data_IF_839240577548
#
_entry.id   IF_839240577548
#
_cell.length_a   1.000
_cell.length_b   1.000
_cell.length_c   1.000
_cell.angle_alpha   90.00
_cell.angle_beta   90.00
_cell.angle_gamma   90.00
#
_symmetry.space_group_name_H-M   'P 1'
#
loop_
_entity.id
_entity.type
_entity.pdbx_description
1 polymer ?
#
# COMPACT_ATOMS: atom_id res chain seq x y z
N UNK A 1 -14.04 -6.54 26.99
CA UNK A 1 -14.08 -5.00 26.08
C UNK A 1 -13.53 -5.89 24.74
N UNK A 2 -13.38 -6.19 23.55
CA UNK A 2 -13.60 -6.20 22.65
C UNK A 2 -12.33 -5.67 22.31
N UNK A 3 -10.81 -6.12 21.53
CA UNK A 3 -9.90 -5.68 21.34
C UNK A 3 -10.09 -5.70 19.65
N UNK A 4 -10.07 -4.36 19.24
CA UNK A 4 -10.32 -3.74 17.89
C UNK A 4 -9.89 -4.82 17.08
N UNK A 5 -10.31 -5.69 16.56
CA UNK A 5 -9.52 -6.28 15.50
C UNK A 5 -9.93 -5.57 13.96
N UNK A 6 -8.52 -4.73 13.67
CA UNK A 6 -8.97 -4.25 12.18
C UNK A 6 -7.51 -5.26 11.91
N UNK A 7 -7.82 -6.22 10.54
CA UNK A 7 -7.77 -6.69 9.92
C UNK A 7 -6.88 -6.03 8.72
N UNK A 8 -6.21 -6.39 7.75
CA UNK A 8 -5.48 -5.60 7.07
C UNK A 8 -6.15 -5.74 6.00
N UNK A 9 -5.83 -4.52 4.82
CA UNK A 9 -7.07 -4.47 4.38
C UNK A 9 -6.15 -5.50 2.64
N UNK A 10 -6.72 -6.21 2.57
CA UNK A 10 -6.50 -6.80 1.30
C UNK A 10 -6.64 -6.35 -0.28
N UNK A 11 -5.41 -6.74 -0.62
CA UNK A 11 -5.38 -5.69 -2.45
C UNK A 11 -6.73 -6.15 -2.90
N UNK A 12 -7.32 -7.48 -2.84
CA UNK A 12 -9.00 -6.90 -3.52
C UNK A 12 -9.58 -6.41 -3.05
N UNK A 13 -9.68 -6.17 -1.57
CA UNK A 13 -10.89 -5.69 -1.04
C UNK A 13 -10.30 -4.06 -1.44
N UNK A 14 -8.93 -3.92 -2.35
CA UNK A 14 -8.92 -2.28 -2.39
C UNK A 14 -9.10 -2.23 -3.94
N UNK A 15 -8.79 -3.22 -5.08
CA UNK A 15 -9.07 -3.39 -6.58
C UNK A 15 -10.42 -2.98 -6.93
N UNK A 16 -11.44 -4.06 -6.27
CA UNK A 16 -12.70 -4.26 -7.13
C UNK A 16 -13.43 -3.09 -6.30
N UNK A 17 -13.06 -2.25 -5.09
CA UNK A 17 -14.37 -0.85 -4.93
C UNK A 17 -13.76 0.10 -5.57
N UNK A 18 -12.44 0.11 -5.81
CA UNK A 18 -11.57 1.04 -6.62
C UNK A 18 -12.23 1.44 -7.96
N UNK A 19 -11.94 0.17 -8.55
CA UNK A 19 -12.93 -0.18 -9.92
C UNK A 19 -13.82 0.96 -10.26
N UNK A 20 -14.94 -0.18 -9.03
CA UNK A 20 -16.40 0.14 -9.58
C UNK A 20 -16.62 2.32 -8.78
N UNK A 21 -15.94 2.79 -8.08
CA UNK A 21 -16.11 3.93 -7.79
C UNK A 21 -15.49 4.63 -9.27
N UNK A 22 -14.69 4.41 -9.93
CA UNK A 22 -14.24 4.64 -11.04
C UNK A 22 -15.16 4.45 -12.38
N UNK A 23 -16.22 3.69 -12.06
CA UNK A 23 -17.24 3.06 -13.26
C UNK A 23 -16.16 2.16 -14.19
N UNK A 24 -15.61 1.81 -13.72
CA UNK A 24 -14.63 1.23 -15.11
C UNK A 24 -15.05 -0.54 -15.35
N UNK A 25 -15.30 -1.05 -16.68
CA UNK A 25 -15.29 -2.46 -16.65
C UNK A 25 -14.39 -3.10 -16.32
N UNK A 26 -14.21 -4.45 -15.88
CA UNK A 26 -13.30 -5.37 -15.26
C UNK A 26 -12.43 -5.51 -16.91
N UNK A 27 -12.96 -5.78 -18.27
CA UNK A 27 -11.76 -5.65 -19.27
C UNK A 27 -10.95 -4.45 -19.48
N UNK A 28 -11.70 -3.03 -19.30
CA UNK A 28 -11.12 -2.21 -19.66
C UNK A 28 -10.01 -1.17 -18.37
N UNK A 29 -10.60 -2.18 -17.13
CA UNK A 29 -9.47 -1.83 -15.91
C UNK A 29 -8.25 -2.68 -16.60
N UNK A 30 -8.08 -4.30 -17.11
CA UNK A 30 -7.36 -5.16 -17.43
C UNK A 30 -6.12 -4.21 -18.72
N UNK A 31 -7.04 -4.25 -19.48
CA UNK A 31 -6.43 -3.06 -20.97
C UNK A 31 -5.48 -1.58 -20.09
N UNK A 32 -5.93 -1.29 -19.39
CA UNK A 32 -5.26 0.37 -18.31
C UNK A 32 -4.05 -0.51 -18.25
N UNK A 33 -4.28 -1.95 -17.24
CA UNK A 33 -3.10 -2.21 -16.35
C UNK A 33 -1.97 -2.92 -17.15
N UNK A 34 -2.19 -3.39 -18.94
CA UNK A 34 -1.37 -3.78 -19.91
C UNK A 34 -1.33 -5.54 -19.14
N UNK A 35 -2.49 -6.37 -18.83
CA UNK A 35 -2.81 -7.96 -18.50
C UNK A 35 -4.11 -8.01 -19.24
N UNK A 36 -4.15 -9.63 -18.79
CA UNK A 36 -5.31 -10.56 -19.90
C UNK A 36 -6.46 -10.33 -18.73
N UNK A 37 -7.97 -10.19 -19.54
CA UNK A 37 -9.02 -9.97 -18.22
C UNK A 37 -8.98 -11.22 -17.19
N UNK A 38 -8.71 -12.05 -17.48
CA UNK A 38 -8.58 -13.02 -16.46
C UNK A 38 -7.91 -13.24 -15.41
N UNK A 39 -6.63 -12.77 -15.44
CA UNK A 39 -5.64 -12.16 -14.24
C UNK A 39 -6.18 -10.86 -13.96
N UNK A 40 -6.56 -10.20 -14.44
CA UNK A 40 -7.41 -9.13 -13.42
C UNK A 40 -8.62 -9.65 -12.44
N UNK A 41 -9.54 -10.22 -12.78
CA UNK A 41 -10.43 -10.94 -12.32
C UNK A 41 -9.77 -11.89 -11.36
N UNK A 42 -8.31 -12.70 -11.16
CA UNK A 42 -8.11 -13.59 -9.97
C UNK A 42 -7.70 -12.39 -9.41
N UNK A 43 -6.98 -11.17 -9.28
CA UNK A 43 -6.78 -10.12 -7.93
C UNK A 43 -8.16 -9.71 -7.71
N UNK A 44 -8.80 -9.41 -8.33
CA UNK A 44 -10.04 -8.65 -7.53
C UNK A 44 -10.48 -10.13 -6.90
N UNK A 45 -10.59 -11.26 -6.76
CA UNK A 45 -11.28 -12.54 -6.17
C UNK A 45 -9.83 -12.99 -5.09
N UNK A 46 -8.58 -12.13 -4.44
CA UNK A 46 -7.74 -12.73 -3.90
C UNK A 46 -7.07 -14.11 -4.28
N UNK A 47 -7.52 -14.52 -5.33
CA UNK A 47 -6.78 -16.13 -5.95
C UNK A 47 -5.43 -16.18 -5.90
N UNK A 48 -4.84 -15.03 -6.53
CA UNK A 48 -3.47 -14.51 -6.98
C UNK A 48 -3.21 -13.66 -6.59
N UNK A 49 -1.67 -13.41 -6.04
CA UNK A 49 -1.09 -12.34 -5.91
C UNK A 49 -0.39 -11.82 -7.47
N UNK A 50 -0.43 -10.33 -7.33
CA UNK A 50 0.36 -10.18 -8.38
C UNK A 50 2.11 -9.74 -8.10
N UNK A 51 2.69 -9.99 -8.55
CA UNK A 51 4.06 -9.87 -8.98
C UNK A 51 4.13 -8.44 -8.83
N UNK A 52 5.45 -7.90 -8.62
CA UNK A 52 5.90 -6.37 -8.41
C UNK A 52 5.76 -5.61 -9.64
N UNK A 53 6.07 -6.46 -11.20
CA UNK A 53 6.48 -5.73 -12.16
C UNK A 53 4.81 -5.30 -12.87
N UNK A 54 3.77 -6.07 -11.69
CA UNK A 54 2.24 -5.26 -12.19
C UNK A 54 1.59 -4.30 -11.36
N UNK A 55 2.93 -3.93 -10.50
CA UNK A 55 1.62 -2.94 -9.35
C UNK A 55 1.83 -1.43 -10.11
N UNK A 56 3.16 -1.37 -11.03
CA UNK A 56 2.87 0.20 -11.21
C UNK A 56 1.65 0.52 -12.89
N UNK A 57 1.39 -1.43 -13.15
CA UNK A 57 -0.13 -1.29 -14.01
C UNK A 57 -1.14 -1.22 -13.38
N UNK A 58 -0.95 -1.84 -12.33
CA UNK A 58 -2.98 -1.68 -11.24
C UNK A 58 -2.79 -0.39 -11.13
N UNK A 59 -1.60 0.25 -10.25
CA UNK A 59 -1.84 1.87 -9.98
C UNK A 59 -2.39 2.69 -10.82
N UNK A 60 -1.83 2.34 -12.53
CA UNK A 60 -2.60 2.86 -13.33
C UNK A 60 -3.87 2.65 -13.40
N UNK A 61 -3.71 1.83 -13.88
CA UNK A 61 -5.69 1.37 -13.78
C UNK A 61 -6.56 2.19 -12.87
N UNK A 62 -6.17 1.87 -11.73
CA UNK A 62 -6.67 2.70 -10.60
C UNK A 62 -6.85 3.68 -10.29
N UNK A 63 -5.88 4.50 -10.65
CA UNK A 63 -5.57 6.17 -10.56
C UNK A 63 -5.09 6.40 -9.41
N UNK A 64 -4.30 4.90 -8.50
CA UNK A 64 -3.38 5.34 -7.38
C UNK A 64 -2.43 6.09 -7.33
N UNK A 65 -1.52 6.59 -6.81
CA UNK A 65 -0.64 7.14 -6.06
C UNK A 65 0.84 5.60 -6.22
N UNK A 66 1.83 5.57 -6.95
CA UNK A 66 2.48 5.06 -6.97
C UNK A 66 3.09 4.39 -5.68
N UNK A 67 3.47 3.10 -5.39
CA UNK A 67 3.51 2.46 -4.00
C UNK A 67 2.77 1.84 -3.27
N UNK A 68 1.42 2.17 -3.80
CA UNK A 68 -0.19 2.05 -2.90
C UNK A 68 -0.03 0.77 -3.06
N UNK A 69 -0.10 -0.46 -4.40
CA UNK A 69 -0.54 -1.96 -3.97
C UNK A 69 0.78 -2.37 -2.87
N UNK A 70 2.07 -1.83 -3.38
CA UNK A 70 3.00 -2.58 -1.91
C UNK A 70 2.98 -2.22 -0.94
N UNK A 71 2.17 -1.11 -0.52
CA UNK A 71 2.20 -0.60 0.84
C UNK A 71 0.77 -1.62 1.36
N UNK A 72 -0.30 -1.57 0.65
CA UNK A 72 -1.63 -2.45 0.52
C UNK A 72 -0.80 -4.47 1.20
N UNK A 73 -0.40 -4.67 0.19
CA UNK A 73 0.72 -5.88 0.55
C UNK A 73 1.43 -6.22 2.00
N UNK A 74 2.29 -5.34 2.00
CA UNK A 74 2.61 -5.05 2.91
C UNK A 74 2.18 -5.10 4.58
N UNK A 75 0.58 -4.40 4.22
CA UNK A 75 -0.21 -4.00 5.65
C UNK A 75 0.36 -2.61 6.02
N UNK A 76 0.56 -2.17 5.28
CA UNK A 76 1.11 -0.65 5.47
C UNK A 76 -0.07 0.71 5.48
N UNK A 77 -1.02 0.29 4.47
CA UNK A 77 -2.18 0.76 4.07
C UNK A 77 -3.77 0.48 4.98
N UNK A 78 -3.86 0.75 5.91
CA UNK A 78 -5.12 1.04 6.84
C UNK A 78 -6.39 2.08 5.56
N UNK A 79 -6.69 1.84 4.76
CA UNK A 79 -7.33 2.58 4.08
C UNK A 79 -8.71 2.39 4.51
N UNK A 80 -9.69 3.42 5.24
CA UNK A 80 -10.76 3.79 5.42
C UNK A 80 -11.23 4.20 3.75
N UNK A 81 -11.82 3.16 3.14
CA UNK A 81 -12.18 3.33 1.85
C UNK A 81 -12.81 5.13 1.58
N UNK A 82 -12.98 5.81 2.55
CA UNK A 82 -14.29 6.82 2.75
C UNK A 82 -13.43 8.00 2.51
N UNK A 83 -11.64 7.92 2.47
CA UNK A 83 -11.12 9.77 2.90
C UNK A 83 -11.18 10.10 1.38
N UNK A 84 -11.87 10.96 1.11
CA UNK A 84 -11.85 12.24 0.11
C UNK A 84 -10.37 12.88 -0.43
N UNK A 85 -10.04 12.94 -1.38
CA UNK A 85 -8.96 12.74 -2.24
C UNK A 85 -7.87 13.96 -1.38
N UNK A 86 -8.01 15.25 -1.15
CA UNK A 86 -7.40 15.92 -0.20
C UNK A 86 -6.45 15.63 1.01
N UNK A 87 -7.45 14.65 1.20
CA UNK A 87 -6.95 14.07 2.56
C UNK A 87 -5.78 12.81 2.33
N UNK A 88 -6.16 12.34 1.14
CA UNK A 88 -5.05 11.22 0.83
C UNK A 88 -3.71 11.88 0.20
N UNK A 89 -4.10 12.91 -0.81
CA UNK A 89 -2.55 14.08 -0.89
C UNK A 89 -2.25 14.30 0.14
N UNK A 90 -2.80 14.63 1.55
CA UNK A 90 -2.29 15.06 2.32
C UNK A 90 -1.10 13.91 2.96
N UNK A 91 -1.51 12.95 3.33
CA UNK A 91 -0.98 11.54 4.28
C UNK A 91 -0.04 11.08 2.90
N UNK A 92 0.50 11.24 1.96
CA UNK A 92 1.40 10.79 0.91
C UNK A 92 2.38 12.09 1.04
N UNK A 93 1.41 13.61 1.04
CA UNK A 93 2.99 14.87 1.74
C UNK A 93 3.62 14.61 3.15
N UNK A 94 2.92 14.06 4.10
CA UNK A 94 3.36 13.64 4.99
C UNK A 94 4.06 12.46 5.00
N UNK A 95 4.07 11.72 4.69
CA UNK A 95 5.06 10.44 4.61
C UNK A 95 6.11 11.02 3.81
N UNK A 96 5.88 11.44 3.02
CA UNK A 96 7.48 11.81 2.26
C UNK A 96 7.91 13.23 3.39
N UNK A 97 7.35 14.19 4.00
CA UNK A 97 7.90 14.98 5.00
C UNK A 97 8.74 13.83 5.98
N UNK A 98 8.02 13.29 5.85
CA UNK A 98 8.68 12.07 7.76
C UNK A 98 9.71 11.74 6.92
N UNK A 99 10.13 10.94 6.04
CA UNK A 99 10.83 9.80 5.39
C UNK A 99 11.97 11.39 5.35
N UNK A 100 11.70 12.25 4.56
CA UNK A 100 12.95 13.64 4.93
C UNK A 100 13.43 14.14 6.00
N UNK A 101 12.49 14.04 7.18
CA UNK A 101 12.25 14.94 8.11
C UNK A 101 13.45 14.55 9.04
N UNK A 102 13.89 16.03 9.62
CA UNK A 102 14.96 15.36 10.26
C UNK A 102 13.95 15.19 12.04
N UNK A 103 15.13 15.01 13.15
CA UNK A 103 14.29 14.93 14.51
C UNK A 103 13.67 15.73 15.09
N UNK A 104 13.80 16.83 15.08
CA UNK A 104 12.96 18.08 15.20
C UNK A 104 11.86 18.00 14.24
N UNK A 105 11.95 18.13 13.06
CA UNK A 105 10.71 18.66 12.42
C UNK A 105 10.17 17.17 11.94
N UNK A 106 10.03 16.16 13.20
CA UNK A 106 9.27 15.27 13.07
C UNK A 106 8.54 15.45 14.59
N UNK A 107 8.82 16.14 15.35
CA UNK A 107 7.61 16.70 16.56
C UNK A 107 6.96 17.28 16.02
N UNK A 108 7.46 18.02 15.28
CA UNK A 108 6.35 19.43 14.95
C UNK A 108 5.09 18.59 13.87
N UNK A 109 5.77 17.25 12.95
CA UNK A 109 4.82 16.69 12.52
C UNK A 109 4.46 15.88 13.24
N UNK A 110 4.50 15.49 14.33
CA UNK A 110 3.29 14.29 15.24
C UNK A 110 2.76 15.00 15.71
N UNK A 111 2.17 16.33 15.89
CA UNK A 111 1.11 17.24 16.16
C UNK A 111 0.03 17.53 15.36
N UNK A 112 0.57 17.33 14.32
CA UNK A 112 -0.61 18.14 12.94
C UNK A 112 -0.62 16.95 12.26
N UNK A 113 -0.50 15.48 12.76
CA UNK A 113 -0.73 14.00 12.30
C UNK A 113 -1.79 13.71 13.56
N UNK A 114 -0.97 13.79 15.06
CA UNK A 114 -2.36 14.09 16.28
C UNK A 114 -3.67 14.62 15.27
N UNK A 115 -3.51 15.64 15.44
CA UNK A 115 -4.73 16.21 15.15
C UNK A 115 -5.63 15.76 13.83
N UNK A 116 -5.12 15.60 12.90
CA UNK A 116 -6.22 14.87 11.50
C UNK A 116 -6.21 13.58 12.07
N UNK A 117 -5.36 12.75 12.80
CA UNK A 117 -5.65 11.20 12.49
C UNK A 117 -6.25 10.48 13.87
N UNK A 118 -5.80 11.45 15.30
CA UNK A 118 -5.47 10.69 16.02
C UNK A 118 -4.74 10.08 16.97
N UNK A 119 -3.92 10.55 18.23
CA UNK A 119 -3.47 9.81 18.54
C UNK A 119 -2.35 8.65 18.65
N UNK A 120 -3.25 7.70 18.82
CA UNK A 120 -2.49 6.38 18.52
C UNK A 120 -2.68 6.20 17.35
N UNK A 121 -3.60 6.30 15.70
CA UNK A 121 -3.39 6.61 14.83
C UNK A 121 -1.80 7.27 14.15
N UNK A 122 -1.37 8.21 14.38
CA UNK A 122 -0.56 9.21 14.51
C UNK A 122 0.90 8.22 14.93
N UNK A 123 0.78 7.70 16.43
CA UNK A 123 2.25 7.09 16.39
C UNK A 123 2.22 6.24 15.52
N UNK A 124 1.21 4.73 14.79
CA UNK A 124 1.55 3.51 14.70
C UNK A 124 1.97 4.22 13.35
N UNK A 125 1.26 5.27 12.67
CA UNK A 125 1.73 5.64 11.42
C UNK A 125 3.29 5.95 11.29
N UNK A 126 3.65 6.97 12.37
CA UNK A 126 5.16 7.68 12.47
C UNK A 126 6.30 6.41 12.67
N UNK A 127 5.64 5.01 13.60
CA UNK A 127 6.45 3.87 13.86
C UNK A 127 6.81 2.94 12.36
N UNK A 128 5.47 3.14 11.83
CA UNK A 128 5.84 2.09 10.83
C UNK A 128 6.87 2.73 9.38
N UNK A 129 6.63 4.59 9.43
CA UNK A 129 7.16 5.29 8.70
C UNK A 129 9.18 5.47 8.61
N UNK A 130 9.07 5.63 10.16
CA UNK A 130 10.46 5.52 10.58
C UNK A 130 11.65 4.03 10.47
N UNK A 131 10.59 3.01 10.57
CA UNK A 131 10.88 1.77 10.44
C UNK A 131 11.33 1.40 9.34
N UNK A 132 10.81 2.55 8.03
CA UNK A 132 11.32 2.29 6.41
C UNK A 132 12.99 3.06 6.45
N UNK A 133 13.15 3.82 7.23
CA UNK A 133 14.68 5.06 7.11
C UNK A 133 15.96 3.46 7.51
N UNK A 134 15.22 2.42 8.43
CA UNK A 134 15.84 1.49 9.34
C UNK A 134 16.35 1.14 7.95
N UNK A 135 17.56 0.68 7.53
CA UNK A 135 17.93 -0.44 6.50
C UNK A 135 17.28 -2.02 7.02
N UNK A 136 17.01 -2.43 6.00
CA UNK A 136 16.33 -3.66 7.06
C UNK A 136 17.72 -4.65 7.57
N UNK A 137 17.82 -5.56 8.68
CA UNK A 137 18.29 -6.11 9.69
C UNK A 137 19.61 -6.63 8.24
N UNK A 138 20.80 -6.94 8.03
CA UNK A 138 21.84 -7.39 7.55
C UNK A 138 21.11 -9.08 8.29
N UNK A 139 20.26 -9.94 7.63
CA UNK A 139 20.19 -11.44 8.04
C UNK A 139 18.70 -12.10 7.56
N UNK A 140 18.13 -11.44 6.61
CA UNK A 140 17.19 -12.29 5.76
C UNK A 140 17.54 -13.49 4.96
N UNK A 141 16.88 -14.55 4.81
CA UNK A 141 17.70 -15.60 4.69
C UNK A 141 17.59 -15.58 2.82
N UNK A 142 18.99 -15.37 2.48
CA UNK A 142 18.89 -15.34 1.21
C UNK A 142 18.73 -16.59 0.24
N UNK A 143 17.33 -16.17 -1.03
CA UNK A 143 17.63 -16.80 -1.76
C UNK A 143 18.49 -18.00 -2.40
N UNK A 144 18.51 -19.06 -1.72
CA UNK A 144 19.12 -20.71 -2.16
C UNK A 144 18.99 -20.52 -3.73
N UNK A 145 19.64 -20.04 -4.38
CA UNK A 145 19.69 -20.41 -6.34
C UNK A 145 19.71 -21.73 -6.22
N UNK A 146 19.06 -22.70 -6.78
CA UNK A 146 19.27 -24.41 -6.51
C UNK A 146 19.65 -24.22 -7.73
N UNK A 147 20.79 -24.12 -7.90
CA UNK A 147 21.78 -24.54 -9.56
C UNK A 147 21.36 -26.21 -9.05
N UNK A 148 20.42 -26.61 -10.30
CA UNK A 148 20.73 -27.66 -10.20
C UNK A 148 21.20 -28.69 -11.95
N UNK A 149 22.63 -28.39 -11.72
CA UNK A 149 23.59 -29.73 -12.76
C UNK A 149 22.98 -30.44 -12.96
N UNK A 150 22.52 -30.36 -14.19
CA UNK A 150 22.22 -31.82 -15.01
C UNK A 150 23.29 -32.62 -15.36
N UNK A 151 23.35 -34.04 -15.14
CA UNK A 151 23.99 -35.52 -15.24
C UNK A 151 23.21 -36.41 -15.69
#
# INVERSE_FOLDING_TARGET
>A
MDVNSQKPLTLAELIAPRRKALRLSQPRAADLAGVHRQTWITWEKGRVRPEEYNYAGIEQALQLPAGTVADVLAGLVTTAPDLPAPARAEVVRTRTRILSATPEELVALRQDVEEVMGREVADEFLRRALALREPPPPGGPGNQRRDRTVS
#
